data_IF_999681714207
#
_entry.id   IF_999681714207
#
_cell.length_a   1.000
_cell.length_b   1.000
_cell.length_c   1.000
_cell.angle_alpha   90.00
_cell.angle_beta   90.00
_cell.angle_gamma   90.00
#
_symmetry.space_group_name_H-M   'P 1'
#
loop_
_entity.id
_entity.type
_entity.pdbx_description
1 polymer ?
#
# COMPACT_ATOMS: atom_id res chain seq x y z
N UNK A 1 19.43 -2.06 5.13
CA UNK A 1 19.02 -1.90 3.92
C UNK A 1 18.30 -3.74 3.00
N UNK A 2 17.02 -3.54 2.62
CA UNK A 2 16.15 -5.33 2.54
C UNK A 2 16.47 -5.26 1.36
N UNK A 3 16.95 -6.53 1.44
CA UNK A 3 17.51 -7.68 0.22
C UNK A 3 16.65 -7.68 -0.77
N UNK A 4 15.29 -7.66 -0.46
CA UNK A 4 14.47 -7.23 -1.14
C UNK A 4 13.76 -6.36 -2.92
N UNK A 5 14.48 -7.35 -3.86
CA UNK A 5 14.53 -7.01 -5.42
C UNK A 5 13.53 -6.69 -5.90
N UNK A 6 12.03 -6.64 -5.11
CA UNK A 6 10.94 -6.44 -5.66
C UNK A 6 10.20 -7.65 -5.85
N UNK A 7 8.84 -7.29 -6.73
CA UNK A 7 8.08 -9.10 -7.17
C UNK A 7 8.52 -9.82 -7.89
N UNK A 8 8.58 -10.72 -8.00
CA UNK A 8 9.15 -11.99 -8.74
C UNK A 8 8.36 -11.40 -10.21
N UNK A 9 9.01 -11.95 -11.41
CA UNK A 9 8.35 -11.99 -12.67
C UNK A 9 7.42 -12.35 -12.97
N UNK A 10 7.39 -13.55 -12.16
CA UNK A 10 5.85 -14.07 -12.20
C UNK A 10 4.85 -13.69 -11.21
N UNK A 11 5.26 -12.11 -10.45
CA UNK A 11 4.13 -12.08 -9.75
C UNK A 11 2.86 -11.18 -10.73
N UNK A 12 1.65 -11.53 -10.80
CA UNK A 12 0.49 -11.17 -11.61
C UNK A 12 -0.07 -9.98 -10.88
N UNK A 13 -0.10 -9.10 -11.74
CA UNK A 13 -0.82 -7.58 -11.16
C UNK A 13 -1.87 -7.35 -10.26
N UNK A 14 -2.77 -9.11 -10.19
CA UNK A 14 -3.66 -8.54 -9.07
C UNK A 14 -3.30 -9.02 -7.42
N UNK A 15 -2.07 -9.87 -7.46
CA UNK A 15 -1.60 -10.32 -6.77
C UNK A 15 -0.43 -9.34 -6.30
N UNK A 16 0.23 -8.54 -6.59
CA UNK A 16 0.49 -6.76 -6.80
C UNK A 16 -0.89 -5.91 -5.94
N UNK A 17 -1.64 -5.93 -6.66
CA UNK A 17 -3.19 -5.37 -5.78
C UNK A 17 -3.33 -5.64 -4.59
N UNK A 18 -3.43 -6.92 -4.73
CA UNK A 18 -3.98 -7.69 -2.69
C UNK A 18 -2.94 -7.46 -2.05
N UNK A 19 -1.24 -7.84 -2.33
CA UNK A 19 -0.12 -7.21 -1.64
C UNK A 19 -0.52 -6.15 -1.37
N UNK A 20 -0.54 -4.65 -2.02
CA UNK A 20 -1.06 -3.47 -1.40
C UNK A 20 -1.63 -3.38 -0.62
N UNK A 21 -3.06 -3.86 -0.72
CA UNK A 21 -4.29 -3.75 0.10
C UNK A 21 -3.94 -4.67 1.47
N UNK A 22 -2.98 -5.37 1.61
CA UNK A 22 -3.11 -6.23 3.11
C UNK A 22 -1.74 -4.89 3.53
N UNK A 23 -1.10 -5.05 2.62
CA UNK A 23 0.28 -3.73 3.63
C UNK A 23 -0.43 -2.45 4.08
N UNK A 24 -1.26 -2.27 3.17
CA UNK A 24 -2.07 -0.68 3.12
C UNK A 24 -3.19 -0.80 4.73
N UNK A 25 -3.48 -2.09 5.48
CA UNK A 25 -3.94 -2.72 6.45
C UNK A 25 -3.48 -2.46 7.49
N UNK A 26 -1.77 -3.82 7.05
CA UNK A 26 -0.98 -3.20 8.24
C UNK A 26 -0.50 -2.08 8.71
N UNK A 27 -0.08 -1.15 7.73
CA UNK A 27 0.26 0.23 8.01
C UNK A 27 -0.30 0.97 9.07
N UNK A 28 -1.77 0.91 8.53
CA UNK A 28 -3.07 1.58 9.23
C UNK A 28 -3.06 0.98 10.58
N UNK A 29 -2.79 -0.05 10.71
CA UNK A 29 -2.85 -0.85 12.40
C UNK A 29 -1.65 -0.34 12.80
N UNK A 30 -0.44 0.12 12.50
CA UNK A 30 0.71 0.30 13.04
C UNK A 30 0.65 1.91 13.23
N UNK A 31 0.11 2.79 12.24
CA UNK A 31 0.12 4.30 12.35
C UNK A 31 -1.00 4.65 13.29
N UNK A 32 -2.05 3.70 13.28
CA UNK A 32 -3.48 4.22 14.59
C UNK A 32 -3.34 3.53 15.86
N UNK A 33 -3.09 2.68 15.64
CA UNK A 33 -2.57 1.47 17.08
C UNK A 33 -1.51 1.79 17.74
N UNK A 34 -0.34 2.46 17.13
CA UNK A 34 0.96 2.06 18.04
C UNK A 34 1.71 0.96 18.03
N UNK A 35 1.40 0.47 16.86
CA UNK A 35 1.75 -1.34 17.04
C UNK A 35 2.74 -1.26 16.26
N UNK A 36 3.90 -2.67 17.15
CA UNK A 36 4.93 -2.92 16.29
C UNK A 36 4.76 -3.61 14.59
N UNK A 37 5.47 -3.01 13.68
CA UNK A 37 4.95 -3.81 12.27
C UNK A 37 4.83 -5.32 12.79
N UNK A 38 5.82 -6.55 13.17
CA UNK A 38 5.81 -7.62 13.27
C UNK A 38 4.11 -8.08 13.57
N UNK A 39 3.39 -7.18 15.10
CA UNK A 39 2.33 -7.20 15.74
C UNK A 39 1.20 -7.10 14.96
N UNK A 40 1.31 -5.92 13.88
CA UNK A 40 0.34 -5.29 12.68
C UNK A 40 0.33 -6.86 11.98
N UNK A 41 1.43 -7.17 11.57
CA UNK A 41 1.43 -8.18 10.39
C UNK A 41 0.67 -9.67 10.86
N UNK A 42 1.40 -10.35 11.85
CA UNK A 42 0.19 -11.20 12.56
C UNK A 42 -1.32 -10.94 12.46
N UNK A 43 -1.91 -9.64 12.86
CA UNK A 43 -3.19 -9.35 13.07
C UNK A 43 -4.00 -9.51 11.63
N UNK A 44 -3.32 -8.57 10.75
CA UNK A 44 -3.52 -9.02 9.43
C UNK A 44 -3.53 -10.22 8.82
N UNK A 45 -2.38 -11.26 9.28
CA UNK A 45 -2.36 -12.56 8.59
C UNK A 45 -3.92 -13.34 9.19
N UNK A 46 -3.63 -12.98 10.17
CA UNK A 46 -5.00 -13.77 11.12
C UNK A 46 -6.47 -13.68 10.39
N UNK A 47 -6.28 -12.09 10.35
CA UNK A 47 -8.15 -11.44 9.77
C UNK A 47 -8.05 -11.65 8.18
N UNK A 48 -7.06 -11.62 7.59
CA UNK A 48 -6.83 -12.65 6.44
C UNK A 48 -7.50 -14.01 6.19
N UNK A 49 -7.09 -14.66 6.91
CA UNK A 49 -7.02 -16.00 7.19
C UNK A 49 -8.75 -16.38 7.28
N UNK A 50 -8.96 -15.67 7.96
CA UNK A 50 -10.32 -15.61 9.20
C UNK A 50 -11.25 -15.38 7.84
N UNK A 51 -11.12 -14.23 6.79
CA UNK A 51 -12.08 -13.73 6.01
C UNK A 51 -11.61 -14.62 4.65
N UNK A 52 -10.79 -15.66 4.33
CA UNK A 52 -10.77 -15.97 3.03
C UNK A 52 -12.34 -17.57 3.36
N UNK A 53 -12.04 -17.84 4.91
CA UNK A 53 -13.26 -18.76 5.29
C UNK A 53 -14.73 -18.05 5.55
N UNK A 54 -15.60 -17.63 5.09
CA UNK A 54 -16.51 -16.90 5.62
C UNK A 54 -17.17 -17.78 6.23
N UNK A 55 -18.39 -17.69 7.14
CA UNK A 55 -19.12 -18.30 7.58
C UNK A 55 -20.66 -17.99 6.61
N UNK A 56 -21.26 -19.09 5.82
CA UNK A 56 -21.95 -19.21 4.80
C UNK A 56 -23.46 -18.12 4.82
N UNK A 57 -22.88 -17.36 6.11
CA UNK A 57 -24.39 -16.63 6.06
C UNK A 57 -24.71 -15.05 6.38
N UNK A 58 -23.00 -14.53 5.98
CA UNK A 58 -22.44 -12.99 5.69
C UNK A 58 -22.75 -12.78 4.47
N UNK A 59 -23.46 -11.68 3.66
CA UNK A 59 -23.48 -10.99 3.20
C UNK A 59 -22.19 -9.91 2.89
N UNK A 60 -21.70 -10.37 2.07
CA UNK A 60 -19.84 -9.31 1.38
C UNK A 60 -19.83 -8.57 1.69
N UNK A 61 -18.88 -8.16 3.06
CA UNK A 61 -18.06 -7.16 2.72
C UNK A 61 -16.78 -7.47 1.62
N UNK A 62 -16.97 -7.31 0.88
CA UNK A 62 -15.72 -7.08 -0.25
C UNK A 62 -14.35 -7.09 -0.18
N UNK A 63 -13.65 -8.09 0.09
CA UNK A 63 -12.15 -7.74 -0.98
C UNK A 63 -11.90 -7.88 -1.86
N UNK A 64 -11.97 -6.46 -2.34
CA UNK A 64 -12.84 -5.60 -3.65
C UNK A 64 -10.97 -6.16 -4.73
N UNK A 65 -9.77 -6.66 -3.92
CA UNK A 65 -8.71 -7.29 -4.41
C UNK A 65 -8.50 -8.94 -4.39
N UNK A 66 -9.13 -9.95 -3.93
CA UNK A 66 -8.48 -10.72 -3.04
C UNK A 66 -8.23 -12.03 -4.47
N UNK A 67 -7.23 -12.12 -4.21
CA UNK A 67 -6.91 -13.36 -4.76
C UNK A 67 -7.76 -14.96 -4.63
N UNK A 68 -8.58 -15.26 -5.15
CA UNK A 68 -9.02 -16.20 -5.55
C UNK A 68 -7.66 -17.63 -5.30
N UNK A 69 -7.68 -18.04 -3.91
CA UNK A 69 -7.60 -18.89 -4.22
C UNK A 69 -5.54 -19.45 -4.56
N UNK A 70 -5.46 -19.19 -5.50
CA UNK A 70 -4.21 -19.27 -6.48
C UNK A 70 -3.85 -17.85 -6.42
N UNK A 71 -2.12 -18.11 -5.97
CA UNK A 71 -1.77 -16.07 -5.63
C UNK A 71 -1.84 -16.18 -4.50
N UNK A 72 -2.48 -16.22 -3.35
CA UNK A 72 -2.53 -15.92 -1.97
C UNK A 72 -1.36 -15.79 -1.30
N UNK A 73 -0.26 -16.87 -1.37
CA UNK A 73 1.19 -16.63 -0.76
C UNK A 73 1.77 -15.69 -1.56
N UNK A 74 1.98 -15.17 -3.01
CA UNK A 74 2.35 -13.97 -3.30
C UNK A 74 2.15 -13.14 -2.85
N UNK A 75 0.68 -12.83 -2.82
CA UNK A 75 0.51 -11.21 -2.49
C UNK A 75 0.50 -11.28 -0.45
N UNK A 76 0.53 -12.60 0.28
CA UNK A 76 1.07 -12.60 1.22
C UNK A 76 2.96 -11.86 1.54
N UNK A 77 3.45 -12.61 0.48
CA UNK A 77 5.08 -12.37 0.34
C UNK A 77 5.30 -11.22 0.29
N UNK A 78 4.50 -10.46 -0.63
CA UNK A 78 4.57 -9.27 -1.36
C UNK A 78 4.32 -7.92 -0.21
N UNK A 79 2.80 -8.34 0.30
CA UNK A 79 2.94 -7.39 1.23
C UNK A 79 3.79 -7.48 2.81
N UNK A 80 4.52 -8.63 3.09
CA UNK A 80 5.31 -8.78 4.56
C UNK A 80 7.13 -8.10 3.88
N UNK A 81 6.92 -7.89 2.81
CA UNK A 81 8.06 -7.44 2.01
C UNK A 81 8.08 -6.01 2.13
N UNK A 82 6.66 -5.65 1.40
CA UNK A 82 6.18 -4.00 1.43
C UNK A 82 6.64 -2.99 2.78
N UNK A 83 5.42 -4.15 3.40
CA UNK A 83 5.40 -3.86 5.18
C UNK A 83 7.15 -3.43 5.67
N UNK A 84 7.57 -4.32 5.93
CA UNK A 84 9.28 -4.21 6.32
C UNK A 84 9.88 -2.60 5.64
N UNK A 85 10.16 -3.19 4.81
CA UNK A 85 10.48 -1.91 4.07
C UNK A 85 10.13 -0.33 4.35
N UNK A 86 9.05 -0.44 3.84
CA UNK A 86 8.60 0.39 4.07
C UNK A 86 8.23 1.16 5.72
N UNK A 87 8.71 0.11 6.55
CA UNK A 87 9.08 0.01 8.32
C UNK A 87 10.13 0.74 8.25
N UNK A 88 11.10 0.12 7.33
CA UNK A 88 12.63 0.47 7.54
C UNK A 88 12.94 1.99 7.03
N UNK A 89 12.54 2.35 6.03
CA UNK A 89 13.14 3.10 5.11
C UNK A 89 12.01 4.55 5.39
N UNK A 90 11.01 4.29 6.23
CA UNK A 90 9.60 5.41 6.82
C UNK A 90 10.15 6.79 6.28
N UNK A 91 11.68 6.99 7.41
CA UNK A 91 11.77 8.98 7.19
C UNK A 91 11.73 9.34 6.19
N UNK A 92 13.14 8.31 5.04
CA UNK A 92 13.31 8.56 3.41
C UNK A 92 11.78 9.24 2.73
N UNK A 93 11.24 7.75 3.04
CA UNK A 93 9.36 8.06 2.20
C UNK A 93 8.59 9.35 2.77
N UNK A 94 8.80 9.54 4.17
CA UNK A 94 7.70 10.74 4.83
C UNK A 94 8.75 12.18 4.66
N UNK A 95 9.91 12.07 4.15
CA UNK A 95 10.38 13.36 3.67
C UNK A 95 10.69 13.80 2.16
N UNK A 96 10.18 12.43 1.16
CA UNK A 96 9.94 12.78 -0.05
C UNK A 96 8.69 13.62 -0.55
N UNK A 97 7.62 12.55 0.59
CA UNK A 97 6.24 13.14 0.25
C UNK A 97 6.13 14.55 0.82
N UNK A 98 6.74 15.10 1.96
CA UNK A 98 6.74 16.15 2.55
C UNK A 98 7.56 17.20 1.18
N UNK A 99 8.13 16.63 0.96
CA UNK A 99 8.70 17.79 -0.45
C UNK A 99 8.06 17.63 -1.28
N UNK A 100 7.23 16.65 -1.86
CA UNK A 100 6.15 16.72 -3.03
C UNK A 100 4.78 17.48 -2.71
N UNK A 101 4.52 17.21 -1.31
CA UNK A 101 3.24 17.99 -0.97
C UNK A 101 3.54 19.48 -0.01
N UNK A 102 3.58 20.21 -0.50
CA UNK A 102 4.10 21.64 0.08
C UNK A 102 2.67 22.58 0.81
N UNK A 103 1.46 22.22 0.55
CA UNK A 103 0.35 22.58 0.99
C UNK A 103 0.10 21.78 1.96
N UNK A 104 0.27 20.56 2.32
CA UNK A 104 -0.20 19.22 3.01
C UNK A 104 0.52 18.73 3.75
N UNK A 105 0.54 19.10 5.46
CA UNK A 105 1.64 18.44 6.46
C UNK A 105 0.84 16.81 6.43
N UNK A 106 1.93 16.09 6.08
CA UNK A 106 2.23 14.12 6.46
C UNK A 106 1.23 14.15 7.53
N UNK A 107 1.89 15.15 9.07
CA UNK A 107 0.86 14.36 10.29
C UNK A 107 -0.82 14.96 10.42
N UNK A 108 -1.12 15.90 9.17
CA UNK A 108 -2.60 16.18 9.27
C UNK A 108 -3.49 15.49 8.18
N UNK A 109 -2.80 14.94 7.30
CA UNK A 109 -3.40 13.67 6.12
C UNK A 109 -4.00 12.42 7.24
N UNK A 110 -5.34 11.90 6.44
CA UNK A 110 -5.78 10.64 6.95
C UNK A 110 -5.17 9.73 7.04
N UNK A 111 -5.03 8.74 8.16
CA UNK A 111 -4.00 7.55 8.37
C UNK A 111 -4.35 6.83 6.67
N UNK A 112 -5.09 7.06 5.95
CA UNK A 112 -5.27 6.48 4.88
C UNK A 112 -4.69 6.84 3.78
N UNK A 113 -4.92 7.81 3.70
CA UNK A 113 -4.02 8.85 2.50
C UNK A 113 -2.57 8.95 2.71
N UNK A 114 -1.98 9.24 4.10
CA UNK A 114 -0.70 9.28 4.29
C UNK A 114 0.15 7.45 4.17
N UNK A 115 -0.66 6.41 4.34
CA UNK A 115 -0.34 5.20 4.35
C UNK A 115 -0.34 4.83 2.46
N UNK A 116 -1.36 5.29 1.75
CA UNK A 116 -1.40 4.97 0.74
C UNK A 116 -0.38 5.52 -0.15
N UNK A 117 -0.27 6.84 0.25
CA UNK A 117 1.22 7.69 -0.43
C UNK A 117 2.53 7.00 -0.02
N UNK A 118 3.03 6.50 1.27
CA UNK A 118 3.76 5.67 1.67
C UNK A 118 4.27 4.33 0.58
N UNK A 119 2.94 3.76 0.73
CA UNK A 119 3.15 2.78 -0.36
C UNK A 119 3.61 3.05 -1.96
N UNK A 120 2.63 4.44 -2.33
CA UNK A 120 3.13 4.63 -3.99
C UNK A 120 4.17 5.20 -4.17
N UNK A 121 5.13 5.93 -2.70
CA UNK A 121 6.06 6.63 -2.91
C UNK A 121 7.05 5.43 -2.74
N UNK A 122 7.01 4.59 -2.23
CA UNK A 122 8.16 3.31 -1.77
C UNK A 122 8.37 2.61 -3.16
N UNK A 123 7.38 2.11 -3.60
CA UNK A 123 7.09 1.64 -5.11
C UNK A 123 7.68 2.60 -6.03
N UNK A 124 7.29 3.84 -6.32
CA UNK A 124 7.78 4.70 -7.62
C UNK A 124 9.52 4.90 -7.30
N UNK A 125 10.03 5.39 -5.68
CA UNK A 125 11.44 5.48 -6.18
C UNK A 125 12.56 4.13 -6.22
N UNK A 126 11.99 2.81 -5.83
CA UNK A 126 12.03 1.51 -6.01
C UNK A 126 12.46 1.17 -7.49
N UNK A 127 11.30 1.55 -8.20
CA UNK A 127 11.31 1.73 -9.71
C UNK A 127 10.91 0.10 -10.29
N UNK A 128 10.64 -0.31 -9.29
CA UNK A 128 10.24 -2.07 -9.83
C UNK A 128 8.95 -2.29 -10.71
N UNK A 129 7.83 -1.53 -11.13
CA UNK A 129 6.97 -1.04 -11.14
C UNK A 129 6.61 -0.62 -12.10
N UNK A 130 6.03 0.10 -13.39
CA UNK A 130 5.72 1.50 -13.99
C UNK A 130 4.80 2.04 -13.17
N UNK A 131 5.78 3.46 -13.27
CA UNK A 131 5.06 4.24 -12.12
C UNK A 131 3.60 4.62 -12.37
N UNK A 132 2.97 4.74 -13.42
CA UNK A 132 1.48 4.73 -14.24
C UNK A 132 0.96 3.76 -13.76
N UNK A 133 1.21 2.23 -13.21
CA UNK A 133 0.76 1.42 -12.87
C UNK A 133 0.18 1.61 -11.45
N UNK A 134 1.66 1.90 -10.49
CA UNK A 134 1.07 2.51 -9.35
C UNK A 134 0.75 3.35 -8.98
N UNK A 135 1.00 4.39 -9.63
CA UNK A 135 0.01 5.59 -9.17
C UNK A 135 -1.68 5.20 -9.55
N UNK A 136 -1.94 4.17 -10.59
CA UNK A 136 -3.58 3.62 -10.66
C UNK A 136 -4.03 2.99 -9.50
N UNK A 137 -3.24 1.96 -9.25
CA UNK A 137 -3.37 0.76 -8.36
C UNK A 137 -3.87 1.70 -6.99
N UNK A 138 -2.21 2.25 -6.47
CA UNK A 138 -2.85 3.64 -5.24
C UNK A 138 -4.22 4.55 -5.20
N UNK A 139 -4.44 4.97 -6.48
CA UNK A 139 -5.72 5.81 -6.73
C UNK A 139 -6.81 4.80 -6.51
N UNK A 140 -7.21 3.77 -6.77
CA UNK A 140 -7.84 2.42 -6.96
C UNK A 140 -8.40 2.28 -5.31
N UNK A 141 -7.43 1.83 -4.40
CA UNK A 141 -7.25 1.60 -2.83
C UNK A 141 -7.74 3.58 -2.97
N UNK A 142 -7.63 4.20 -2.86
CA UNK A 142 -8.45 5.32 -2.42
C UNK A 142 -9.73 5.43 -2.55
N UNK A 143 -10.09 5.32 -4.03
CA UNK A 143 -11.20 5.30 -4.52
C UNK A 143 -12.50 4.31 -3.09
N UNK A 144 -11.13 2.80 -3.14
CA UNK A 144 -12.16 2.00 -2.22
C UNK A 144 -12.17 2.00 -0.57
N UNK A 145 -11.26 2.93 0.07
CA UNK A 145 -10.80 2.93 1.25
C UNK A 145 -10.80 4.69 2.11
N UNK A 146 -11.07 5.65 0.79
CA UNK A 146 -11.26 6.78 1.31
C UNK A 146 -11.87 7.24 1.13
N UNK A 147 -12.06 8.79 1.62
CA UNK A 147 -13.48 10.06 0.81
C UNK A 147 -13.17 10.29 -0.55
N UNK A 148 -14.59 10.79 -0.63
CA UNK A 148 -14.46 11.49 -1.47
C UNK A 148 -13.35 12.24 -2.64
N UNK A 149 -12.66 13.38 -2.27
CA UNK A 149 -11.67 13.72 -2.53
C UNK A 149 -10.41 12.91 -2.67
N UNK A 150 -10.02 11.66 -1.59
CA UNK A 150 -9.01 11.49 -1.46
C UNK A 150 -8.29 10.55 -3.12
N UNK A 151 -8.88 10.05 -4.15
CA UNK A 151 -8.26 9.37 -5.11
C UNK A 151 -7.63 10.88 -5.91
N UNK A 152 -7.92 11.75 -6.08
CA UNK A 152 -7.56 13.23 -6.94
C UNK A 152 -6.88 13.90 -5.68
N UNK A 153 -6.54 13.78 -3.95
CA UNK A 153 -5.52 14.18 -3.91
C UNK A 153 -4.26 13.20 -3.71
N UNK A 154 -4.32 11.92 -3.82
CA UNK A 154 -3.24 10.76 -3.85
C UNK A 154 -2.76 10.85 -5.24
N UNK A 155 -3.54 11.03 -6.25
CA UNK A 155 -3.06 11.42 -7.60
C UNK A 155 -1.94 12.19 -8.03
N UNK A 156 -2.70 13.30 -7.23
CA UNK A 156 -1.82 14.90 -7.19
C UNK A 156 -0.71 14.91 -6.50
N UNK A 157 -0.28 13.91 -5.39
CA UNK A 157 0.91 13.61 -4.84
C UNK A 157 1.76 12.92 -5.40
N UNK A 158 1.57 11.76 -5.68
CA UNK A 158 2.48 10.74 -6.60
C UNK A 158 2.67 11.35 -7.79
N UNK A 159 1.94 12.05 -8.66
CA UNK A 159 2.51 12.45 -9.85
C UNK A 159 3.39 13.66 -9.83
N UNK A 160 3.31 14.56 -8.55
CA UNK A 160 4.29 15.21 -8.19
C UNK A 160 5.78 14.67 -7.69
N UNK A 161 5.76 13.85 -7.04
CA UNK A 161 6.53 12.62 -6.30
C UNK A 161 6.98 12.35 -8.21
N UNK A 162 6.94 12.12 -9.02
CA UNK A 162 7.28 11.50 -10.71
C UNK A 162 8.29 12.85 -10.79
N UNK A 163 7.31 13.91 -10.93
CA UNK A 163 8.47 15.13 -11.44
C UNK A 163 9.14 15.49 -10.71
N UNK A 164 9.11 15.53 -9.62
CA UNK A 164 10.39 16.23 -8.23
C UNK A 164 11.67 15.08 -8.46
N UNK A 165 11.42 13.43 -8.91
CA UNK A 165 12.45 12.56 -8.44
C UNK A 165 12.46 12.15 -9.99
N UNK A 166 11.98 13.16 -11.12
CA UNK A 166 12.17 12.60 -12.61
C UNK A 166 12.28 11.64 -13.14
N UNK A 167 11.39 10.46 -12.09
CA UNK A 167 10.66 9.16 -13.03
C UNK A 167 9.62 9.35 -14.38
N UNK A 168 9.73 8.94 -15.01
CA UNK A 168 8.83 8.74 -16.32
C UNK A 168 7.65 8.09 -16.09
N UNK A 169 6.83 8.76 -16.34
CA UNK A 169 4.99 8.30 -16.42
C UNK A 169 4.81 7.44 -18.18
#
# INVERSE_FOLDING_TARGET
MTDWNGPTLTTRSHELRAGREITLKALYSVDVGDIAPPVAWQRCQDAFFLSVSPPSSLSQPQAHFMATGQGIDASIDVARHMLQAIAIERMDIDTIIRKSSKRWRISRMQPIERNILRIGTFELIKGFIPARDVIYDCVELAKFYGDEPTPGFINGILDQICQDNQIAL
#
